data_IF_577184504944
#
_entry.id   IF_577184504944
#
_cell.length_a   1.000
_cell.length_b   1.000
_cell.length_c   1.000
_cell.angle_alpha   90.00
_cell.angle_beta   90.00
_cell.angle_gamma   90.00
#
_symmetry.space_group_name_H-M   'P 1'
#
loop_
_entity.id
_entity.type
_entity.pdbx_description
1 polymer ?
#
# COMPACT_ATOMS: atom_id res chain seq x y z
N UNK A 1 18.21 -9.04 21.68
CA UNK A 1 17.43 -8.77 20.38
C UNK A 1 17.75 -7.20 20.11
N UNK A 2 18.90 -6.49 19.56
CA UNK A 2 18.91 -5.49 19.24
C UNK A 2 17.82 -4.51 18.65
N UNK A 3 17.20 -3.74 18.62
CA UNK A 3 16.27 -3.09 17.40
C UNK A 3 17.24 -2.78 16.11
N UNK A 4 17.91 -2.83 16.31
CA UNK A 4 18.91 -2.28 14.54
C UNK A 4 18.88 -3.37 14.25
N UNK A 5 18.81 -4.63 14.93
CA UNK A 5 19.09 -5.90 14.20
C UNK A 5 17.49 -6.59 13.01
N UNK A 6 16.51 -5.80 13.30
CA UNK A 6 15.48 -6.09 12.75
C UNK A 6 14.76 -5.15 11.89
N UNK A 7 15.06 -5.40 10.25
CA UNK A 7 14.27 -4.58 9.43
C UNK A 7 12.98 -4.34 9.20
N UNK A 8 12.46 -3.52 8.33
CA UNK A 8 10.84 -3.75 7.94
C UNK A 8 11.01 -3.24 6.15
N UNK A 9 10.81 -4.23 5.93
CA UNK A 9 10.88 -4.33 4.33
C UNK A 9 9.27 -4.43 3.71
N UNK A 10 8.00 -4.28 3.23
CA UNK A 10 6.85 -4.02 3.51
C UNK A 10 6.37 -3.51 1.87
N UNK A 11 5.96 -4.10 0.56
CA UNK A 11 5.71 -3.71 -0.51
C UNK A 11 4.30 -3.01 -0.40
N UNK A 12 4.07 -1.79 -1.40
CA UNK A 12 3.03 -1.14 -1.67
C UNK A 12 2.77 -1.13 -2.96
N UNK A 13 1.88 -0.92 -3.94
CA UNK A 13 2.10 -0.74 -5.14
C UNK A 13 1.51 0.88 -5.50
N UNK A 14 0.47 1.68 -4.92
CA UNK A 14 -0.44 2.34 -5.23
C UNK A 14 -0.53 3.26 -4.32
N UNK A 15 -0.41 2.94 -2.83
CA UNK A 15 -0.41 3.43 -1.94
C UNK A 15 -1.83 4.74 -1.34
N UNK A 16 -2.12 5.65 -0.30
CA UNK A 16 -3.03 6.07 -0.04
C UNK A 16 -3.78 6.38 -1.07
N UNK A 17 -4.70 5.73 -2.18
CA UNK A 17 -5.42 6.65 -3.61
C UNK A 17 -6.53 6.84 -2.73
N UNK A 18 -6.94 6.51 -1.95
CA UNK A 18 -8.62 6.66 -1.31
C UNK A 18 -8.45 8.37 -0.56
N UNK A 19 -6.96 8.42 -0.14
CA UNK A 19 -7.02 9.63 0.11
C UNK A 19 -6.40 10.97 -0.44
N UNK A 20 -5.53 10.40 -1.16
CA UNK A 20 -5.57 11.22 -2.94
C UNK A 20 -6.57 11.53 -3.71
N UNK A 21 -7.65 10.96 -4.08
CA UNK A 21 -8.85 10.90 -4.37
C UNK A 21 -9.96 12.05 -3.97
N UNK A 22 -9.87 11.67 -2.34
CA UNK A 22 -11.07 12.53 -1.58
C UNK A 22 -10.53 13.95 -1.11
N UNK A 23 -8.65 14.11 -1.19
CA UNK A 23 -8.27 15.57 -1.22
C UNK A 23 -8.40 16.35 -2.93
N UNK A 24 -8.17 15.24 -3.51
CA UNK A 24 -8.17 16.57 -5.07
C UNK A 24 -9.63 16.56 -5.23
N UNK A 25 -10.75 15.91 -5.05
CA UNK A 25 -12.45 15.64 -5.02
C UNK A 25 -12.63 17.54 -4.15
N UNK A 26 -12.28 17.22 -3.25
CA UNK A 26 -12.34 18.62 -2.03
C UNK A 26 -11.90 19.51 -2.78
N UNK A 27 -10.57 19.64 -3.75
CA UNK A 27 -9.51 20.64 -4.31
C UNK A 27 -10.54 21.25 -5.32
N UNK A 28 -11.25 20.38 -6.25
CA UNK A 28 -11.82 20.70 -7.05
C UNK A 28 -13.30 21.40 -6.62
N UNK A 29 -13.77 20.45 -5.90
CA UNK A 29 -15.11 21.15 -5.39
C UNK A 29 -15.12 22.25 -4.68
N UNK A 30 -13.89 22.38 -3.91
CA UNK A 30 -13.90 23.87 -3.27
C UNK A 30 -13.10 24.83 -4.13
N UNK A 31 -13.32 24.81 -5.39
CA UNK A 31 -13.10 26.29 -5.96
C UNK A 31 -11.60 26.12 -6.28
N UNK A 32 -10.78 25.44 -6.22
CA UNK A 32 -9.78 25.16 -6.64
C UNK A 32 -8.48 26.19 -5.50
N UNK A 33 -9.35 26.08 -4.55
CA UNK A 33 -8.63 26.55 -3.51
C UNK A 33 -8.04 25.56 -2.26
N UNK A 34 -6.63 25.27 -2.43
CA UNK A 34 -5.90 24.41 -1.61
C UNK A 34 -6.23 24.20 -0.23
N UNK A 35 -6.88 23.23 0.24
CA UNK A 35 -7.40 23.00 1.23
C UNK A 35 -6.85 21.93 2.23
N UNK A 36 -5.75 20.94 1.67
CA UNK A 36 -5.29 19.96 1.97
C UNK A 36 -4.91 19.81 3.37
N UNK A 37 -5.44 18.36 3.98
CA UNK A 37 -5.13 17.69 5.07
C UNK A 37 -3.66 17.99 5.94
N UNK A 38 -2.49 18.36 6.60
CA UNK A 38 -1.35 18.41 6.77
C UNK A 38 -1.03 16.75 6.68
N UNK A 39 -2.21 15.86 7.00
CA UNK A 39 -1.69 14.13 7.14
C UNK A 39 -1.86 13.95 5.31
N UNK A 40 -2.00 14.62 4.37
CA UNK A 40 -2.11 14.14 2.70
C UNK A 40 -1.03 13.35 2.40
N UNK A 41 0.21 13.91 2.71
CA UNK A 41 1.11 13.23 1.92
C UNK A 41 1.84 12.13 3.12
N UNK A 42 1.87 12.02 4.83
CA UNK A 42 1.80 10.94 5.50
C UNK A 42 0.88 10.01 5.03
N UNK A 43 -0.76 10.02 4.88
CA UNK A 43 -1.30 9.01 4.20
C UNK A 43 -1.09 8.59 2.56
N UNK A 44 -0.60 9.52 1.87
CA UNK A 44 -0.51 9.17 0.60
C UNK A 44 0.76 8.24 0.15
N UNK A 45 1.90 8.52 0.86
CA UNK A 45 3.12 7.91 0.87
C UNK A 45 3.51 6.56 0.96
N UNK A 46 3.29 5.44 -0.19
CA UNK A 46 3.87 3.97 -0.28
C UNK A 46 4.91 3.77 1.24
N UNK A 47 5.79 4.23 1.24
CA UNK A 47 6.75 3.55 2.52
C UNK A 47 5.96 3.98 3.87
N UNK A 48 4.98 4.71 4.20
CA UNK A 48 4.14 4.66 4.95
C UNK A 48 4.06 3.42 5.65
N UNK A 49 3.39 2.88 5.42
CA UNK A 49 3.58 1.27 5.43
C UNK A 49 4.58 0.43 6.27
N UNK A 50 5.64 0.90 5.87
CA UNK A 50 6.73 -0.13 6.24
C UNK A 50 7.41 1.24 7.41
N UNK A 51 7.25 2.20 7.44
CA UNK A 51 7.24 3.22 8.48
C UNK A 51 6.21 3.17 9.74
N UNK A 52 5.17 3.13 9.68
CA UNK A 52 3.90 2.12 10.51
C UNK A 52 4.32 1.10 11.28
N UNK A 53 4.53 0.33 10.70
CA UNK A 53 5.30 -0.98 11.38
C UNK A 53 6.29 -0.48 11.79
N UNK A 54 7.75 0.08 11.59
CA UNK A 54 8.80 0.03 12.36
C UNK A 54 8.55 0.66 13.49
N UNK A 55 7.26 1.51 13.03
CA UNK A 55 7.29 2.82 14.69
C UNK A 55 6.39 2.13 15.63
N UNK A 56 5.35 1.66 15.23
CA UNK A 56 4.79 0.38 15.70
C UNK A 56 5.22 -0.17 16.84
N UNK A 57 6.22 -1.47 16.58
CA UNK A 57 7.03 -2.27 17.02
C UNK A 57 8.47 -1.92 17.64
N UNK A 58 8.86 -0.44 17.73
CA UNK A 58 9.96 -0.15 17.75
C UNK A 58 10.99 -0.62 16.74
N UNK A 59 11.11 -1.29 15.89
CA UNK A 59 12.44 -1.59 14.71
C UNK A 59 13.49 -0.73 14.04
N UNK A 60 14.38 -0.66 14.15
CA UNK A 60 15.42 0.63 14.04
C UNK A 60 16.27 -0.18 12.94
N UNK A 61 15.96 -1.65 11.92
CA UNK A 61 17.10 -1.99 11.36
C UNK A 61 16.63 -1.40 9.69
N UNK A 62 16.94 -2.58 9.01
CA UNK A 62 17.26 -1.59 7.30
C UNK A 62 15.30 -1.32 7.33
N UNK A 63 14.92 -0.57 6.75
CA UNK A 63 13.71 0.35 6.58
C UNK A 63 13.14 0.81 5.45
N UNK A 64 12.23 0.16 4.18
CA UNK A 64 11.61 0.93 2.90
C UNK A 64 10.75 -0.27 2.56
N UNK A 65 9.89 0.31 1.62
CA UNK A 65 9.09 -0.18 1.04
C UNK A 65 9.46 -0.62 -0.63
N UNK A 66 9.36 -2.27 -1.16
CA UNK A 66 9.70 -1.82 -2.72
C UNK A 66 8.24 -1.63 -3.44
N UNK A 67 8.15 -1.02 -5.03
CA UNK A 67 6.88 -1.50 -5.76
C UNK A 67 7.81 -1.76 -7.02
N UNK A 68 6.77 -2.87 -7.71
CA UNK A 68 6.67 -3.84 -8.74
C UNK A 68 5.85 -3.57 -9.39
N UNK A 69 4.62 -3.40 -9.02
CA UNK A 69 3.28 -3.27 -9.49
C UNK A 69 2.87 -5.02 -8.51
N UNK A 70 2.08 -5.81 -9.20
CA UNK A 70 1.63 -6.90 -8.61
C UNK A 70 2.49 -7.74 -7.88
N UNK A 71 3.93 -7.70 -8.20
CA UNK A 71 5.39 -8.19 -7.40
C UNK A 71 5.40 -7.83 -6.42
N UNK A 72 5.23 -6.80 -6.01
CA UNK A 72 5.50 -5.77 -4.96
C UNK A 72 6.05 -6.56 -3.90
N UNK A 73 5.01 -7.53 -3.11
CA UNK A 73 4.91 -7.99 -1.84
C UNK A 73 5.74 -9.22 -2.11
N UNK A 74 6.29 -9.80 -3.65
CA UNK A 74 7.33 -11.06 -3.33
C UNK A 74 8.95 -10.10 -3.80
N UNK A 75 9.17 -8.59 -4.35
CA UNK A 75 9.95 -8.34 -4.38
C UNK A 75 10.27 -7.39 -3.10
N UNK A 76 9.49 -7.66 -2.07
CA UNK A 76 9.87 -7.48 -0.41
C UNK A 76 10.41 -8.04 0.16
N UNK A 77 9.50 -9.59 -0.26
CA UNK A 77 10.33 -11.02 0.58
C UNK A 77 12.02 -11.27 0.16
N UNK A 78 12.02 -11.46 -1.43
CA UNK A 78 13.01 -11.58 -2.17
C UNK A 78 14.63 -10.84 -1.40
N UNK A 79 14.08 -9.57 -1.08
CA UNK A 79 15.10 -8.63 -0.38
C UNK A 79 15.31 -8.84 0.71
N UNK A 80 14.41 -8.90 2.00
CA UNK A 80 14.24 -9.41 3.01
C UNK A 80 15.49 -10.12 2.96
N UNK A 81 14.76 -11.64 2.48
CA UNK A 81 15.67 -12.55 2.29
C UNK A 81 17.27 -12.55 1.72
N UNK A 82 17.70 -12.11 0.93
CA UNK A 82 18.86 -11.31 0.24
C UNK A 82 19.62 -10.39 1.05
N UNK A 83 18.89 -9.58 2.05
CA UNK A 83 19.50 -8.83 3.16
C UNK A 83 20.19 -9.63 4.12
N UNK A 84 18.94 -10.42 4.87
CA UNK A 84 19.72 -11.72 5.91
C UNK A 84 20.83 -12.81 5.10
N UNK A 85 20.77 -12.62 4.35
CA UNK A 85 21.88 -13.74 3.11
C UNK A 85 23.31 -13.02 3.23
N UNK A 86 23.08 -11.91 2.99
CA UNK A 86 24.10 -10.66 3.21
C UNK A 86 24.99 -10.22 4.37
N UNK A 87 23.88 -11.41 5.74
CA UNK A 87 24.41 -10.59 6.96
C UNK A 87 24.45 -9.27 7.21
N UNK A 88 23.37 -8.69 6.78
CA UNK A 88 22.97 -7.07 6.74
C UNK A 88 21.92 -7.03 8.20
N UNK A 89 20.82 -7.90 8.01
CA UNK A 89 20.12 -7.99 9.03
C UNK A 89 19.70 -9.26 9.67
N UNK A 90 19.21 -9.39 10.84
CA UNK A 90 19.08 -11.17 11.69
C UNK A 90 17.35 -11.62 11.20
N UNK A 91 16.95 -10.07 10.98
CA UNK A 91 15.30 -10.78 10.82
C UNK A 91 14.32 -9.46 10.17
N UNK A 92 13.66 -9.75 10.06
CA UNK A 92 12.59 -8.80 8.82
C UNK A 92 10.96 -9.49 8.97
N UNK A 93 10.38 -8.35 9.06
CA UNK A 93 9.23 -8.18 9.15
C UNK A 93 8.82 -8.00 7.24
N UNK A 94 8.05 -8.78 6.45
CA UNK A 94 8.22 -8.59 5.48
C UNK A 94 6.98 -9.05 4.85
N UNK A 95 6.29 -8.71 3.57
CA UNK A 95 4.99 -8.78 2.98
C UNK A 95 4.82 -7.91 2.21
N UNK A 96 3.41 -7.37 1.98
CA UNK A 96 2.71 -6.45 1.24
C UNK A 96 1.26 -5.77 1.83
N UNK A 97 0.86 -4.87 1.64
CA UNK A 97 -0.92 -4.62 1.68
C UNK A 97 -0.98 -3.66 0.65
N UNK A 98 -2.51 -3.77 0.21
CA UNK A 98 -2.74 -2.98 -0.86
C UNK A 98 -3.99 -2.23 -0.72
N UNK A 99 -4.58 -1.37 -1.27
CA UNK A 99 -6.19 -0.72 -0.93
C UNK A 99 -7.03 0.14 -1.98
N UNK A 100 -6.32 -0.10 -3.43
CA UNK A 100 -6.97 1.30 -4.28
C UNK A 100 -8.03 0.61 -4.82
N UNK A 101 -8.98 0.49 -4.26
CA UNK A 101 -10.35 0.54 -4.67
C UNK A 101 -10.96 1.79 -3.95
N UNK A 102 -10.35 2.46 -5.53
CA UNK A 102 -11.73 3.90 -5.46
C UNK A 102 -11.58 3.92 -6.98
N UNK A 103 -12.73 4.97 -6.66
CA UNK A 103 -12.99 5.29 -8.80
C UNK A 103 -12.11 5.45 -9.48
N UNK A 104 -10.75 5.67 -9.77
CA UNK A 104 -9.55 5.91 -10.33
C UNK A 104 -9.27 5.36 -10.77
N UNK A 105 -8.90 4.09 -9.75
CA UNK A 105 -8.26 2.94 -9.56
C UNK A 105 -9.40 1.87 -10.47
N UNK A 106 -10.30 1.71 -10.33
CA UNK A 106 -11.15 0.94 -10.88
C UNK A 106 -11.29 1.57 -12.64
N UNK A 107 -11.92 2.28 -12.87
CA UNK A 107 -11.64 3.41 -13.85
C UNK A 107 -10.52 3.12 -14.73
N UNK A 108 -8.87 3.77 -14.44
CA UNK A 108 -7.70 3.48 -15.02
C UNK A 108 -7.62 1.66 -15.47
N UNK A 109 -7.79 0.74 -14.09
CA UNK A 109 -7.64 -0.39 -14.60
C UNK A 109 -9.07 -0.76 -16.03
N UNK A 110 -10.22 -0.65 -15.78
CA UNK A 110 -11.03 -0.64 -16.71
C UNK A 110 -11.06 -0.10 -18.12
N UNK A 111 -10.69 1.53 -18.33
CA UNK A 111 -10.09 1.29 -19.28
C UNK A 111 -8.59 0.73 -20.32
N UNK A 112 -8.26 0.37 -19.55
CA UNK A 112 -7.01 -1.14 -19.75
C UNK A 112 -7.18 -2.01 -20.22
N UNK A 113 -8.69 -2.53 -20.27
CA UNK A 113 -9.41 -3.57 -20.31
C UNK A 113 -9.04 -4.39 -19.24
N UNK A 114 -7.99 -4.51 -18.20
CA UNK A 114 -7.68 -5.41 -17.11
C UNK A 114 -8.81 -5.98 -16.41
N UNK A 115 -9.66 -5.34 -15.99
CA UNK A 115 -10.88 -5.34 -15.56
C UNK A 115 -12.29 -6.89 -16.17
N UNK A 116 -12.46 -7.72 -15.59
CA UNK A 116 -13.61 -8.27 -15.78
C UNK A 116 -15.19 -7.76 -15.76
N UNK A 117 -15.62 -7.92 -16.71
CA UNK A 117 -17.11 -7.54 -16.99
C UNK A 117 -17.94 -7.98 -16.47
N UNK A 118 -17.87 -9.30 -16.33
CA UNK A 118 -19.24 -10.03 -15.65
C UNK A 118 -19.75 -9.63 -14.55
N UNK A 119 -20.66 -8.67 -14.40
CA UNK A 119 -21.19 -7.92 -13.53
C UNK A 119 -22.56 -8.72 -13.21
N UNK A 120 -22.87 -9.65 -13.52
CA UNK A 120 -24.26 -10.43 -13.58
C UNK A 120 -23.95 -11.71 -12.47
N UNK A 121 -23.00 -12.05 -12.53
CA UNK A 121 -22.66 -12.51 -11.36
C UNK A 121 -22.46 -12.70 -10.13
N UNK A 122 -23.10 -13.13 -9.28
CA UNK A 122 -23.41 -12.72 -7.93
C UNK A 122 -22.19 -13.22 -6.79
N UNK A 123 -21.76 -13.90 -7.30
CA UNK A 123 -20.32 -14.12 -6.62
C UNK A 123 -19.19 -13.34 -6.88
N UNK A 124 -19.22 -12.63 -8.27
CA UNK A 124 -18.43 -11.53 -7.98
C UNK A 124 -18.70 -10.49 -6.92
N UNK A 125 -20.43 -9.56 -6.94
CA UNK A 125 -20.54 -8.54 -6.37
C UNK A 125 -20.37 -8.96 -4.91
N UNK A 126 -20.01 -10.07 -3.83
CA UNK A 126 -19.34 -10.37 -2.81
C UNK A 126 -18.00 -9.96 -2.92
N UNK A 127 -16.89 -10.38 -4.32
CA UNK A 127 -15.47 -10.11 -3.89
C UNK A 127 -15.19 -8.85 -3.59
N UNK A 128 -15.47 -7.73 -4.15
CA UNK A 128 -15.24 -6.57 -4.03
C UNK A 128 -15.77 -5.99 -2.64
N UNK A 129 -16.64 -6.80 -1.97
CA UNK A 129 -17.48 -6.39 -0.83
C UNK A 129 -16.30 -7.02 0.37
N UNK A 130 -15.87 -8.30 0.56
CA UNK A 130 -14.40 -9.20 0.86
C UNK A 130 -13.17 -8.49 0.71
N UNK A 131 -12.87 -7.81 -0.38
CA UNK A 131 -11.86 -6.89 -0.94
C UNK A 131 -11.97 -5.96 0.27
N UNK A 132 -12.87 -5.04 0.74
CA UNK A 132 -12.61 -3.60 1.25
C UNK A 132 -12.91 -4.29 3.16
N UNK A 133 -13.83 -5.22 3.10
CA UNK A 133 -13.63 -6.21 4.93
C UNK A 133 -12.03 -6.39 5.23
N UNK A 134 -11.56 -7.07 4.03
CA UNK A 134 -10.29 -7.79 4.31
C UNK A 134 -8.69 -6.48 4.76
N UNK A 135 -9.21 -5.03 3.59
CA UNK A 135 -8.18 -4.19 3.66
C UNK A 135 -8.49 -3.54 5.71
N UNK A 136 -9.61 -3.37 6.35
CA UNK A 136 -9.75 -3.29 7.65
C UNK A 136 -9.45 -4.01 8.91
N UNK A 137 -8.62 -5.32 8.42
CA UNK A 137 -7.99 -6.35 9.48
C UNK A 137 -6.70 -6.26 9.74
#
# INVERSE_FOLDING_TARGET
>A
MDPFDIGVIWGVGQGGMETFESEVENYVTGNYVPRFSPFFVPKLIVNMASGMISMKFGLQGINYTTVSACATANTAMMDAFNYIRLGKAKVFVTGGSEAPITPASIGGFSAMKAMSVRNADILLGQVVLLIKTVTVL
#
